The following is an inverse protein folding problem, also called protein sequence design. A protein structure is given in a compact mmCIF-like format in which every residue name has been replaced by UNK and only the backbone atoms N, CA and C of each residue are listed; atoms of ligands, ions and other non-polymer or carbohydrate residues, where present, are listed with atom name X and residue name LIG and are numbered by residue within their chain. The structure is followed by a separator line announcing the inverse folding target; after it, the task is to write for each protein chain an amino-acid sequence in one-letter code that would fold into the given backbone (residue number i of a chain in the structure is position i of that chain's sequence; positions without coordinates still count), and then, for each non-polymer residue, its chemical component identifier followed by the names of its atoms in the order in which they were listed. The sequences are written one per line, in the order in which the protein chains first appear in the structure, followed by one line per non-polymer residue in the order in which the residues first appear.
data_IF_396573491085
#
_entry.id   IF_396573491085
#
_cell.length_a   1.000
_cell.length_b   1.000
_cell.length_c   1.000
_cell.angle_alpha   90.00
_cell.angle_beta   90.00
_cell.angle_gamma   90.00
#
_symmetry.space_group_name_H-M   'P 1'
#
loop_
_entity.id
_entity.type
_entity.pdbx_description
1 polymer ?
#
# COMPACT_ATOMS: atom_id res chain seq x y z
N UNK A 1 -9.20 29.43 26.94
CA UNK A 1 -10.02 29.34 25.76
C UNK A 1 -9.15 29.58 24.40
N UNK A 2 -8.51 30.74 24.50
CA UNK A 2 -7.70 31.40 23.16
C UNK A 2 -6.85 30.13 22.94
N UNK A 3 -5.93 29.64 23.83
CA UNK A 3 -4.62 28.07 23.43
C UNK A 3 -5.80 27.08 22.83
N UNK A 4 -6.81 27.01 23.43
CA UNK A 4 -7.45 25.48 22.90
C UNK A 4 -7.59 25.28 21.24
N UNK A 5 -8.30 26.75 20.82
CA UNK A 5 -8.62 26.93 19.45
C UNK A 5 -6.99 26.85 18.29
N UNK A 6 -5.87 27.06 19.28
CA UNK A 6 -4.89 27.27 18.41
C UNK A 6 -4.34 25.56 17.90
N UNK A 7 -4.86 25.15 19.33
CA UNK A 7 -4.58 23.85 18.88
C UNK A 7 -5.37 23.00 18.07
N UNK A 8 -6.78 23.18 18.24
CA UNK A 8 -7.65 22.60 17.11
C UNK A 8 -7.29 23.30 15.86
N UNK A 9 -6.80 24.35 15.43
CA UNK A 9 -6.35 24.92 13.85
C UNK A 9 -5.18 23.95 13.72
N UNK A 10 -4.04 23.58 14.45
CA UNK A 10 -3.28 22.91 14.46
C UNK A 10 -3.14 21.29 14.15
N UNK A 11 -3.57 20.52 14.71
CA UNK A 11 -4.63 18.97 14.41
C UNK A 11 -5.00 19.14 12.86
N UNK A 12 -5.37 19.98 12.50
CA UNK A 12 -6.65 19.95 11.58
C UNK A 12 -5.80 20.29 10.35
N UNK A 13 -4.94 21.60 10.20
CA UNK A 13 -3.39 21.43 9.55
C UNK A 13 -3.07 19.87 9.39
N UNK A 14 -2.49 19.46 10.19
CA UNK A 14 -1.75 18.62 10.27
C UNK A 14 -2.67 17.34 9.49
N UNK A 15 -4.09 17.25 9.76
CA UNK A 15 -4.82 16.22 8.96
C UNK A 15 -4.80 16.11 7.57
N UNK A 16 -4.66 17.65 7.04
CA UNK A 16 -5.00 17.94 5.94
C UNK A 16 -3.59 17.13 5.23
N UNK A 17 -2.43 17.34 5.58
CA UNK A 17 -1.48 16.58 5.05
C UNK A 17 -1.05 15.24 4.81
N UNK A 18 -2.01 14.65 6.02
CA UNK A 18 -1.68 13.06 5.88
C UNK A 18 -2.27 12.51 4.66
N UNK A 19 -1.67 11.49 4.29
CA UNK A 19 -1.75 10.29 3.50
C UNK A 19 -2.97 9.89 4.00
N UNK A 20 -4.38 8.78 3.08
CA UNK A 20 -4.95 8.16 3.54
C UNK A 20 -4.32 6.70 4.05
N UNK A 21 -4.97 5.98 4.72
CA UNK A 21 -4.56 4.85 5.35
C UNK A 21 -5.77 3.92 5.29
N UNK A 22 -5.18 2.46 4.64
CA UNK A 22 -6.35 1.40 4.64
C UNK A 22 -5.72 -0.17 5.46
N UNK A 23 -6.63 -0.81 6.27
CA UNK A 23 -5.58 -1.73 6.62
C UNK A 23 -7.07 -2.80 6.64
N UNK A 24 -6.44 -3.84 6.10
CA UNK A 24 -7.06 -5.18 6.31
C UNK A 24 -5.92 -5.96 7.05
N UNK A 25 -6.81 -7.57 7.52
CA UNK A 25 -6.46 -8.34 8.10
C UNK A 25 -4.27 -9.09 7.71
N UNK A 26 -4.49 -8.43 6.63
CA UNK A 26 -2.60 -8.93 6.08
C UNK A 26 -2.08 -7.67 5.57
N UNK A 27 -2.69 -6.55 4.99
CA UNK A 27 -2.13 -5.58 4.84
C UNK A 27 -2.28 -4.34 4.91
N UNK A 28 -1.49 -3.33 5.13
CA UNK A 28 -1.99 -1.52 5.62
C UNK A 28 -1.47 -0.48 4.21
N UNK A 29 -2.28 -0.41 3.68
CA UNK A 29 -2.21 0.59 2.77
C UNK A 29 -2.33 2.19 2.93
N UNK A 30 -1.04 2.85 2.33
CA UNK A 30 -0.81 3.89 2.48
C UNK A 30 -0.70 4.64 1.46
N UNK A 31 -1.02 5.88 0.84
CA UNK A 31 -1.72 6.19 -0.62
C UNK A 31 -2.24 7.76 -0.49
N UNK A 32 -2.02 8.61 -1.42
CA UNK A 32 -2.86 9.89 -1.25
C UNK A 32 -4.38 9.87 -1.72
N UNK A 33 -4.84 8.70 -2.56
CA UNK A 33 -5.93 8.63 -2.98
C UNK A 33 -6.06 6.96 -2.81
N UNK A 34 -7.09 6.32 -2.13
CA UNK A 34 -7.67 5.12 -2.11
C UNK A 34 -8.81 4.92 -2.22
N UNK A 35 -9.64 4.10 -3.17
CA UNK A 35 -10.73 4.06 -3.29
C UNK A 35 -11.16 2.04 -3.32
N UNK A 36 -11.89 2.62 -2.89
CA UNK A 36 -13.02 0.82 -2.82
C UNK A 36 -14.24 0.89 -4.20
N UNK A 37 -14.20 -0.04 -4.53
CA UNK A 37 -14.60 -0.51 -5.93
C UNK A 37 -15.76 -1.87 -4.93
N UNK A 38 -16.86 -1.26 -4.75
CA UNK A 38 -17.52 -2.34 -3.96
C UNK A 38 -18.52 -3.33 -4.96
N UNK A 39 -18.81 -3.34 -5.93
CA UNK A 39 -19.52 -4.47 -6.80
C UNK A 39 -18.02 -5.30 -7.16
N UNK A 40 -16.67 -5.30 -6.97
CA UNK A 40 -15.73 -6.32 -7.04
C UNK A 40 -14.72 -6.69 -6.34
N UNK A 41 -15.32 -5.49 -4.98
CA UNK A 41 -14.80 -5.67 -3.83
C UNK A 41 -12.96 -5.28 -3.79
N UNK A 42 -12.63 -4.40 -5.02
CA UNK A 42 -11.18 -4.06 -5.08
C UNK A 42 -10.95 -3.04 -4.38
N UNK A 43 -9.82 -2.90 -3.59
CA UNK A 43 -9.14 -1.83 -3.35
C UNK A 43 -8.09 -1.47 -3.94
N UNK A 44 -8.33 -0.04 -4.63
CA UNK A 44 -7.48 0.65 -5.72
C UNK A 44 -6.69 1.81 -4.78
N UNK A 45 -5.35 1.80 -4.86
CA UNK A 45 -4.72 3.12 -4.66
C UNK A 45 -3.86 3.26 -5.70
N UNK A 46 -3.87 4.71 -5.77
CA UNK A 46 -2.77 5.51 -7.07
C UNK A 46 -2.34 7.06 -6.74
N UNK A 47 -1.59 7.47 -7.27
CA UNK A 47 -0.66 8.34 -7.04
C UNK A 47 0.45 7.85 -5.71
N UNK A 48 1.42 6.77 -5.76
CA UNK A 48 2.00 6.35 -4.87
C UNK A 48 1.35 5.46 -3.48
N UNK A 49 1.88 4.57 -3.81
CA UNK A 49 1.27 3.67 -2.70
C UNK A 49 2.42 3.39 -1.64
N UNK A 50 2.15 2.64 -0.61
CA UNK A 50 2.76 1.99 0.35
C UNK A 50 2.17 1.29 0.94
N UNK A 51 2.72 0.02 0.95
CA UNK A 51 1.89 -1.16 1.17
C UNK A 51 2.95 -1.91 2.58
N UNK A 52 2.45 -2.38 3.72
CA UNK A 52 3.22 -3.24 4.64
C UNK A 52 2.65 -4.33 5.06
N UNK A 53 3.31 -5.26 5.15
CA UNK A 53 2.45 -6.74 5.32
C UNK A 53 3.21 -7.01 7.05
N UNK A 54 2.13 -8.15 7.84
CA UNK A 54 2.41 -8.26 8.92
C UNK A 54 3.43 -9.31 8.83
N UNK A 55 3.99 -10.08 7.86
CA UNK A 55 5.57 -10.57 8.00
C UNK A 55 6.92 -10.00 6.97
N UNK A 56 6.81 -8.84 7.34
CA UNK A 56 7.79 -7.91 7.62
C UNK A 56 8.16 -7.36 5.49
N UNK A 57 7.16 -7.58 5.01
CA UNK A 57 7.38 -6.91 3.80
C UNK A 57 7.37 -5.29 3.78
N UNK A 58 8.26 -4.62 2.78
CA UNK A 58 7.60 -3.01 2.59
C UNK A 58 7.70 -3.07 1.82
N UNK A 59 6.54 -2.78 0.60
CA UNK A 59 5.95 -2.78 -0.93
C UNK A 59 5.84 -0.98 -1.12
N UNK A 60 6.59 -0.38 -2.39
CA UNK A 60 6.44 0.87 -2.36
C UNK A 60 5.76 0.33 -4.46
N UNK A 61 5.15 1.08 -4.37
CA UNK A 61 4.53 1.24 -5.99
C UNK A 61 4.09 2.73 -5.97
N UNK A 62 3.75 2.74 -7.50
CA UNK A 62 3.07 3.89 -8.39
C UNK A 62 1.18 3.56 -8.25
N UNK A 63 0.66 2.46 -7.84
CA UNK A 63 -0.38 2.45 -8.00
C UNK A 63 -0.44 0.50 -7.91
N UNK A 64 -1.57 0.18 -6.87
CA UNK A 64 -1.77 -0.85 -6.65
C UNK A 64 -3.45 -1.26 -6.55
N UNK A 65 -3.79 -2.40 -6.91
CA UNK A 65 -5.06 -2.99 -6.72
C UNK A 65 -5.16 -4.04 -6.04
N UNK A 66 -6.14 -4.61 -4.82
CA UNK A 66 -6.36 -5.41 -4.35
C UNK A 66 -7.73 -5.92 -4.34
N UNK A 67 -7.57 -7.23 -4.66
CA UNK A 67 -8.76 -8.43 -5.04
C UNK A 67 -9.26 -9.04 -3.69
N UNK A 68 -10.11 -8.16 -2.80
CA UNK A 68 -10.38 -8.65 -1.45
C UNK A 68 -10.87 -9.99 -1.12
N UNK A 69 -11.65 -10.51 -1.96
CA UNK A 69 -12.12 -11.59 -2.51
C UNK A 69 -11.29 -12.73 -2.71
N UNK A 70 -10.23 -12.80 -3.77
CA UNK A 70 -9.19 -13.36 -3.76
C UNK A 70 -8.14 -13.55 -3.03
N UNK A 71 -7.81 -12.48 -2.51
CA UNK A 71 -6.30 -11.90 -2.01
C UNK A 71 -5.50 -11.56 -3.10
N UNK A 72 -5.75 -10.93 -3.90
CA UNK A 72 -4.38 -11.14 -5.06
C UNK A 72 -4.05 -9.53 -4.85
N UNK A 73 -2.61 -9.14 -5.04
CA UNK A 73 -2.66 -8.19 -5.01
C UNK A 73 -1.63 -7.64 -6.07
N UNK A 74 -2.09 -6.78 -7.11
CA UNK A 74 -1.09 -6.01 -8.04
C UNK A 74 -0.34 -5.10 -7.62
N UNK A 75 0.42 -5.20 -8.08
CA UNK A 75 1.30 -3.72 -8.28
C UNK A 75 2.30 -3.00 -9.52
N UNK A 76 1.68 -1.99 -9.67
CA UNK A 76 1.61 -1.65 -10.53
C UNK A 76 3.02 -0.52 -10.57
N UNK A 77 3.51 -0.35 -11.89
CA UNK A 77 4.94 0.61 -11.74
C UNK A 77 5.86 1.05 -10.89
N UNK A 78 6.77 0.79 -10.67
CA UNK A 78 8.03 1.60 -10.71
C UNK A 78 7.92 0.64 -8.87
N UNK A 79 7.54 -0.94 -9.02
CA UNK A 79 7.75 -1.71 -7.76
C UNK A 79 9.13 -1.83 -7.28
N UNK A 80 8.89 -1.66 -6.05
CA UNK A 80 9.98 -1.82 -4.52
C UNK A 80 9.77 -2.76 -3.66
N UNK A 81 9.94 -3.81 -3.60
CA UNK A 81 9.72 -4.52 -2.14
C UNK A 81 11.22 -5.17 -1.25
N UNK A 82 10.89 -4.76 -0.21
CA UNK A 82 11.77 -4.56 0.70
C UNK A 82 11.41 -5.83 1.63
N UNK A 83 12.57 -6.74 1.97
CA UNK A 83 12.42 -7.57 2.91
C UNK A 83 12.75 -7.05 4.15
N UNK A 84 12.09 -6.72 5.09
CA UNK A 84 13.12 -6.01 6.10
C UNK A 84 13.66 -7.12 7.27
N UNK A 85 13.03 -8.38 6.53
CA UNK A 85 13.75 -9.63 7.82
C UNK A 85 15.03 -9.86 7.45
N UNK A 86 14.82 -10.51 5.80
CA UNK A 86 15.84 -11.32 5.40
C UNK A 86 16.72 -10.18 4.61
N UNK A 87 16.44 -8.89 4.41
CA UNK A 87 17.25 -7.43 3.92
C UNK A 87 17.75 -8.02 2.71
N UNK A 88 16.44 -8.16 1.50
CA UNK A 88 16.20 -8.96 0.51
C UNK A 88 15.62 -7.45 -0.09
N UNK A 89 15.74 -7.02 -1.35
CA UNK A 89 14.85 -6.25 -2.15
C UNK A 89 14.62 -6.59 -3.29
N UNK A 90 13.85 -6.56 -3.80
CA UNK A 90 13.36 -6.78 -5.07
C UNK A 90 12.33 -5.87 -6.13
N UNK A 91 13.16 -5.33 -6.87
CA UNK A 91 12.08 -4.27 -8.13
C UNK A 91 11.77 -4.75 -9.49
N UNK A 92 10.85 -4.35 -9.79
CA UNK A 92 10.06 -4.72 -10.96
C UNK A 92 8.69 -3.54 -11.44
N UNK A 93 8.68 -3.89 -12.65
CA UNK A 93 7.83 -2.89 -13.15
C UNK A 93 6.57 -2.59 -12.73
N UNK A 94 5.92 -4.43 -12.37
CA UNK A 94 4.23 -5.55 -11.82
C UNK A 94 4.58 -6.53 -11.20
N UNK A 95 4.38 -6.17 -10.38
CA UNK A 95 4.14 -7.61 -9.20
C UNK A 95 3.00 -7.87 -8.51
N UNK A 96 2.88 -9.62 -9.09
CA UNK A 96 1.11 -9.56 -8.45
C UNK A 96 1.58 -10.20 -7.05
N UNK A 97 1.15 -10.27 -5.86
CA UNK A 97 1.40 -11.45 -4.96
C UNK A 97 0.54 -11.77 -4.70
N UNK A 98 0.32 -13.37 -4.50
CA UNK A 98 -1.01 -14.07 -3.55
C UNK A 98 -0.85 -14.47 -2.10
N UNK A 99 -1.63 -13.69 -1.56
CA UNK A 99 -1.23 -13.95 -0.14
C UNK A 99 -1.77 -15.18 0.25
N UNK A 100 -2.66 -16.25 0.23
CA UNK A 100 -2.83 -17.52 0.17
C UNK A 100 -2.04 -18.62 -0.19
N UNK A 101 -1.19 -18.16 -1.31
CA UNK A 101 -0.28 -18.86 -1.56
C UNK A 101 1.20 -18.81 -1.29
N UNK A 102 1.45 -17.43 -0.87
CA UNK A 102 2.43 -16.72 -0.70
C UNK A 102 3.10 -16.44 -1.71
N UNK A 103 3.09 -16.50 -2.82
CA UNK A 103 3.70 -16.32 -3.81
C UNK A 103 3.82 -15.15 -4.58
N UNK A 104 5.15 -14.50 -5.16
CA UNK A 104 5.39 -13.30 -5.80
C UNK A 104 5.47 -13.70 -7.33
N UNK A 105 4.99 -13.25 -8.15
CA UNK A 105 5.07 -13.25 -9.54
C UNK A 105 5.28 -11.58 -10.53
N UNK A 106 6.00 -11.70 -11.25
CA UNK A 106 7.03 -10.62 -11.43
C UNK A 106 6.56 -11.00 -13.11
N UNK A 107 5.86 -9.67 -13.62
CA UNK A 107 5.66 -9.84 -14.97
C UNK A 107 6.96 -9.50 -15.91
N UNK A 108 7.45 -8.14 -16.01
CA UNK A 108 8.66 -7.95 -15.96
C UNK A 108 10.21 -7.97 -15.22
N UNK A 109 11.22 -7.27 -16.00
CA UNK A 109 12.34 -8.35 -15.44
C UNK A 109 12.84 -7.52 -13.83
N UNK A 110 12.78 -9.05 -13.28
CA UNK A 110 13.45 -8.55 -11.42
C UNK A 110 14.48 -8.24 -11.08
N UNK A 111 14.92 -7.39 -10.21
CA UNK A 111 16.17 -7.19 -9.98
C UNK A 111 15.90 -7.65 -8.29
N UNK A 112 16.71 -8.49 -7.77
CA UNK A 112 17.03 -8.81 -6.63
C UNK A 112 18.47 -8.38 -6.28
#
# INVERSE_FOLDING_TARGET
MKNNLKIIILIFIINVFQSNLFASEEFVFESKSIELEKTKNLLIAKDGVTVTTNDGLLINAKESIYDRNLKILDLIDNVKILDQIQEVQIESEKITYEKKLEKIFSDNLTKI
#
